data_IF_696305903742
#
_entry.id   IF_696305903742
#
_cell.length_a   1.000
_cell.length_b   1.000
_cell.length_c   1.000
_cell.angle_alpha   90.00
_cell.angle_beta   90.00
_cell.angle_gamma   90.00
#
_symmetry.space_group_name_H-M   'P 1'
#
loop_
_entity.id
_entity.type
_entity.pdbx_description
1 polymer ?
#
# COMPACT_ATOMS: atom_id res chain seq x y z
N UNK A 1 -22.97 -17.27 6.40
CA UNK A 1 -23.34 -15.63 5.69
C UNK A 1 -22.79 -14.16 6.63
N UNK A 2 -22.61 -14.56 8.04
CA UNK A 2 -21.90 -13.82 9.49
C UNK A 2 -20.61 -13.39 8.83
N UNK A 3 -19.60 -14.80 8.23
CA UNK A 3 -18.64 -14.44 8.49
C UNK A 3 -17.79 -13.06 7.52
N UNK A 4 -19.31 -13.22 6.20
CA UNK A 4 -18.46 -12.05 5.18
C UNK A 4 -18.96 -10.49 5.87
N UNK A 5 -20.18 -10.79 6.84
CA UNK A 5 -20.10 -9.27 7.60
C UNK A 5 -19.14 -8.58 8.22
N UNK A 6 -18.53 -9.61 9.22
CA UNK A 6 -17.49 -9.43 9.73
C UNK A 6 -16.08 -9.38 9.15
N UNK A 7 -15.75 -9.51 8.17
CA UNK A 7 -14.39 -9.84 7.18
C UNK A 7 -14.05 -8.07 7.48
N UNK A 8 -12.55 -7.78 8.20
CA UNK A 8 -12.10 -6.50 8.21
C UNK A 8 -11.92 -5.83 6.88
N UNK A 9 -11.72 -4.58 7.28
CA UNK A 9 -11.50 -3.95 6.00
C UNK A 9 -9.70 -3.95 5.57
N UNK A 10 -9.03 -4.03 6.66
CA UNK A 10 -7.29 -4.31 6.47
C UNK A 10 -7.14 -5.69 6.00
N UNK A 11 -7.91 -6.36 5.31
CA UNK A 11 -7.80 -7.75 4.56
C UNK A 11 -7.26 -7.18 3.02
N UNK A 12 -8.18 -5.89 2.62
CA UNK A 12 -7.93 -5.62 1.46
C UNK A 12 -6.40 -4.74 1.16
N UNK A 13 -5.95 -3.56 2.43
CA UNK A 13 -4.38 -3.58 2.63
C UNK A 13 -3.42 -4.36 2.49
N UNK A 14 -3.70 -5.88 2.82
CA UNK A 14 -3.08 -6.81 3.45
C UNK A 14 -2.83 -7.89 1.87
N UNK A 15 -4.08 -7.70 0.69
CA UNK A 15 -3.48 -8.23 -0.63
C UNK A 15 -3.15 -7.09 -1.24
N UNK A 16 -3.07 -6.17 -0.93
CA UNK A 16 -2.19 -5.29 -1.87
C UNK A 16 -0.90 -5.05 -1.16
N UNK A 17 -0.60 -5.45 -0.28
CA UNK A 17 0.79 -5.99 0.03
C UNK A 17 1.03 -7.07 -0.59
N UNK A 18 0.41 -8.20 -0.67
CA UNK A 18 0.56 -9.87 -1.23
C UNK A 18 1.27 -9.77 -2.60
N UNK A 19 -0.06 -8.91 -3.41
CA UNK A 19 0.04 -8.34 -4.46
C UNK A 19 1.23 -7.99 -5.27
N UNK A 20 1.65 -6.63 -3.97
CA UNK A 20 3.40 -6.30 -4.51
C UNK A 20 4.40 -7.31 -4.43
N UNK A 21 4.26 -8.04 -3.03
CA UNK A 21 5.46 -9.05 -2.99
C UNK A 21 5.05 -10.40 -4.03
N UNK A 22 4.26 -10.37 -4.70
CA UNK A 22 4.29 -12.01 -5.20
C UNK A 22 4.50 -10.87 -6.95
N UNK A 23 4.49 -9.87 -7.20
CA UNK A 23 5.17 -9.33 -8.68
C UNK A 23 7.01 -9.22 -8.26
N UNK A 24 7.41 -9.18 -6.93
CA UNK A 24 8.66 -9.01 -6.67
C UNK A 24 9.27 -10.62 -6.65
N UNK A 25 8.51 -11.72 -6.34
CA UNK A 25 8.74 -12.75 -6.49
C UNK A 25 8.59 -13.51 -8.17
N UNK A 26 7.86 -12.84 -9.01
CA UNK A 26 7.46 -13.26 -10.57
C UNK A 26 9.16 -12.33 -11.15
N UNK A 27 9.12 -11.73 -10.35
CA UNK A 27 10.82 -10.63 -11.08
C UNK A 27 11.88 -11.66 -10.08
N UNK A 28 11.82 -12.30 -9.85
CA UNK A 28 12.81 -13.21 -9.40
C UNK A 28 12.67 -14.55 -9.73
N UNK A 29 12.12 -14.61 -10.55
CA UNK A 29 11.53 -16.02 -11.86
C UNK A 29 10.47 -16.98 -10.87
N UNK A 30 10.01 -16.48 -10.02
CA UNK A 30 8.99 -17.35 -9.11
C UNK A 30 7.16 -16.87 -9.60
N UNK A 31 6.71 -16.80 -10.84
CA UNK A 31 5.50 -16.42 -11.50
C UNK A 31 4.30 -17.04 -10.97
N UNK A 32 4.96 -18.51 -10.88
CA UNK A 32 3.62 -19.40 -9.75
C UNK A 32 2.86 -18.58 -9.00
N UNK A 33 3.98 -17.68 -8.06
CA UNK A 33 3.57 -17.37 -6.40
C UNK A 33 2.73 -15.80 -7.35
N UNK A 34 2.78 -15.38 -8.32
CA UNK A 34 1.93 -14.00 -8.99
C UNK A 34 0.79 -14.38 -9.05
N UNK A 35 0.60 -15.74 -9.93
CA UNK A 35 -0.93 -15.65 -10.58
C UNK A 35 -1.36 -17.09 -9.23
N UNK A 36 -1.06 -17.10 -8.27
CA UNK A 36 -1.82 -17.62 -7.23
C UNK A 36 -2.14 -16.40 -6.57
N UNK A 37 -1.47 -15.51 -6.08
CA UNK A 37 -1.82 -14.63 -5.48
C UNK A 37 -2.97 -13.66 -6.21
N UNK A 38 -2.60 -13.20 -7.32
CA UNK A 38 -3.81 -12.64 -7.94
C UNK A 38 -5.21 -13.26 -8.05
N UNK A 39 -5.08 -14.66 -8.10
CA UNK A 39 -6.44 -15.50 -8.18
C UNK A 39 -6.91 -15.58 -6.91
N UNK A 40 -6.49 -15.41 -6.06
CA UNK A 40 -6.31 -15.48 -4.54
C UNK A 40 -7.08 -13.85 -4.19
N UNK A 41 -6.27 -13.00 -4.02
CA UNK A 41 -6.99 -11.11 -4.87
C UNK A 41 -8.37 -11.70 -4.80
N UNK A 42 -8.48 -11.61 -6.30
CA UNK A 42 -9.65 -11.88 -7.06
C UNK A 42 -11.01 -12.32 -6.41
N UNK A 43 -10.30 -13.02 -6.10
CA UNK A 43 -11.92 -13.75 -5.16
C UNK A 43 -11.97 -13.21 -3.51
N UNK A 44 -11.21 -12.36 -2.96
CA UNK A 44 -11.38 -11.68 -1.99
C UNK A 44 -11.91 -10.30 -2.74
N UNK A 45 -11.77 -10.05 -3.53
CA UNK A 45 -11.89 -8.90 -4.28
C UNK A 45 -13.88 -8.56 -4.32
N UNK A 46 -14.37 -10.19 -5.04
CA UNK A 46 -15.38 -10.57 -5.39
C UNK A 46 -16.22 -10.31 -4.27
N UNK A 47 -15.57 -11.23 -2.75
CA UNK A 47 -16.38 -11.14 -1.78
C UNK A 47 -16.58 -9.85 -0.88
N UNK A 48 -15.81 -9.03 -1.36
CA UNK A 48 -15.55 -7.56 -0.58
C UNK A 48 -16.90 -6.79 -1.77
N UNK A 49 -17.08 -6.90 -2.75
CA UNK A 49 -18.02 -6.38 -3.39
C UNK A 49 -19.23 -6.97 -3.31
N UNK A 50 -19.74 -8.36 -2.64
CA UNK A 50 -21.07 -8.60 -1.70
C UNK A 50 -20.92 -8.40 -0.87
N UNK A 51 -19.95 -8.15 -0.19
CA UNK A 51 -20.17 -7.29 1.26
C UNK A 51 -20.49 -6.47 1.43
N UNK A 52 -20.01 -5.03 0.32
CA UNK A 52 -20.43 -4.00 -0.10
C UNK A 52 -22.66 -3.89 -0.02
N UNK A 53 -22.35 -5.07 -1.17
CA UNK A 53 -24.04 -4.75 -1.85
C UNK A 53 -25.04 -5.30 -0.25
N UNK A 54 -24.60 -6.83 0.17
CA UNK A 54 -25.30 -6.96 0.92
C UNK A 54 -25.68 -6.59 2.16
N UNK A 55 -24.41 -5.78 2.85
CA UNK A 55 -24.16 -5.83 4.07
C UNK A 55 -23.45 -4.09 4.03
N UNK A 56 -23.99 -3.28 2.76
CA UNK A 56 -24.06 -1.71 3.08
C UNK A 56 -24.18 -1.26 4.43
N UNK A 57 -25.19 -1.34 4.94
CA UNK A 57 -25.12 -0.84 6.52
C UNK A 57 -23.95 -1.32 7.43
N UNK A 58 -23.50 -2.23 7.13
CA UNK A 58 -22.06 -2.62 8.23
C UNK A 58 -21.29 -1.49 7.60
N UNK A 59 -21.37 -1.82 6.16
CA UNK A 59 -19.97 -1.11 5.52
C UNK A 59 -19.80 0.69 5.61
N UNK A 60 -20.82 1.35 5.51
CA UNK A 60 -21.02 2.33 6.15
C UNK A 60 -21.18 3.16 7.50
N UNK A 61 -21.31 2.08 8.85
CA UNK A 61 -20.74 2.16 9.39
C UNK A 61 -19.22 2.02 9.48
N UNK A 62 -18.78 1.23 9.18
CA UNK A 62 -16.96 1.19 9.05
C UNK A 62 -16.14 2.26 8.10
N UNK A 63 -16.62 2.94 7.64
CA UNK A 63 -16.80 4.18 6.46
C UNK A 63 -17.15 5.29 7.47
N UNK A 64 -17.58 5.30 8.60
CA UNK A 64 -17.55 6.37 9.33
C UNK A 64 -17.04 6.61 10.62
N UNK A 65 -15.93 5.54 10.43
CA UNK A 65 -14.78 5.83 11.47
C UNK A 65 -13.39 5.98 10.55
N UNK A 66 -12.66 6.77 10.82
CA UNK A 66 -11.72 7.44 9.43
C UNK A 66 -10.59 6.44 9.38
N UNK A 67 -10.12 5.90 10.33
CA UNK A 67 -9.11 4.70 10.17
C UNK A 67 -9.48 3.65 9.23
N UNK A 68 -10.90 2.71 9.22
CA UNK A 68 -11.07 2.46 8.54
C UNK A 68 -11.26 2.57 6.88
N UNK A 69 -12.17 4.18 7.09
CA UNK A 69 -12.62 4.81 5.81
C UNK A 69 -11.21 4.88 5.40
N UNK A 70 -10.03 5.42 5.59
CA UNK A 70 -8.82 5.04 5.01
C UNK A 70 -8.40 4.10 4.23
N UNK A 71 -8.46 3.04 4.62
CA UNK A 71 -8.39 1.39 4.43
C UNK A 71 -8.81 1.33 3.43
N UNK A 72 -10.25 1.67 3.22
CA UNK A 72 -11.05 1.62 1.94
C UNK A 72 -10.20 1.63 0.62
N UNK A 73 -9.78 2.79 0.19
CA UNK A 73 -8.82 3.12 -0.74
C UNK A 73 -8.20 1.94 -0.94
N UNK A 74 -7.42 0.80 -0.37
CA UNK A 74 -6.98 -0.20 -0.94
C UNK A 74 -7.99 -1.20 -1.73
N UNK A 75 -8.86 -1.08 -1.59
CA UNK A 75 -10.30 -1.57 -2.57
C UNK A 75 -9.39 -1.29 -4.13
N UNK A 76 -9.76 -0.09 -4.26
CA UNK A 76 -8.97 0.41 -5.75
C UNK A 76 -7.44 0.24 -6.19
N UNK A 77 -6.70 0.00 -4.86
CA UNK A 77 -5.84 -0.18 -5.24
C UNK A 77 -5.55 -1.80 -5.60
N UNK A 78 -6.14 -2.45 -5.15
CA UNK A 78 -6.64 -4.03 -5.62
C UNK A 78 -6.68 -4.12 -6.89
N UNK A 79 -7.87 -3.54 -7.25
CA UNK A 79 -8.27 -3.40 -8.55
C UNK A 79 -7.53 -3.17 -9.92
N UNK A 80 -6.05 -1.79 -8.99
CA UNK A 80 -5.22 -1.17 -10.00
C UNK A 80 -4.43 -2.24 -10.48
N UNK A 81 -4.32 -3.36 -9.35
CA UNK A 81 -2.80 -3.94 -9.22
C UNK A 81 -3.42 -5.79 -10.69
N UNK A 82 -5.03 -6.22 -10.17
CA UNK A 82 -5.35 -6.89 -10.95
C UNK A 82 -5.87 -6.47 -12.26
N UNK A 83 -5.96 -5.16 -12.36
CA UNK A 83 -6.05 -4.69 -13.66
C UNK A 83 -5.23 -4.72 -14.67
N UNK A 84 -3.51 -4.16 -14.21
CA UNK A 84 -2.57 -4.39 -14.53
C UNK A 84 -2.33 -6.01 -14.89
N UNK A 85 -2.57 -7.17 -14.00
CA UNK A 85 -2.91 -8.71 -14.37
C UNK A 85 -3.48 -8.92 -15.40
N UNK A 86 -4.54 -8.46 -15.82
CA UNK A 86 -5.73 -8.95 -16.93
C UNK A 86 -5.16 -7.91 -17.84
N UNK A 87 -4.50 -7.08 -17.68
CA UNK A 87 -3.58 -5.98 -19.13
C UNK A 87 -2.98 -7.48 -20.02
N UNK A 88 -2.36 -8.29 -19.39
CA UNK A 88 -1.61 -9.29 -20.01
C UNK A 88 -1.75 -10.04 -21.14
N UNK A 89 -3.54 -9.74 -20.73
CA UNK A 89 -4.49 -10.98 -21.70
C UNK A 89 -5.27 -10.47 -22.49
N UNK A 90 -5.71 -9.42 -21.72
CA UNK A 90 -6.56 -8.13 -22.20
C UNK A 90 -6.33 -6.99 -22.24
N UNK A 91 -5.65 -6.21 -23.30
CA UNK A 91 -5.25 -4.96 -23.08
C UNK A 91 -6.00 -3.68 -22.79
N UNK A 92 -7.07 -3.88 -23.50
CA UNK A 92 -8.15 -3.06 -23.63
C UNK A 92 -8.71 -2.74 -22.17
N UNK A 93 -9.24 -4.19 -21.50
CA UNK A 93 -10.01 -4.32 -20.20
C UNK A 93 -8.96 -3.85 -18.89
N UNK A 94 -7.98 -4.55 -19.35
CA UNK A 94 -6.95 -3.94 -17.93
C UNK A 94 -6.55 -2.60 -18.06
N UNK A 95 -6.71 -1.87 -18.90
CA UNK A 95 -6.26 -0.44 -19.07
C UNK A 95 -7.86 0.08 -18.58
N UNK A 96 -8.67 -0.41 -19.02
CA UNK A 96 -10.27 0.06 -18.31
C UNK A 96 -10.20 -0.13 -17.06
N UNK A 97 -9.90 -1.06 -16.67
CA UNK A 97 -9.71 -1.58 -15.05
C UNK A 97 -8.77 -0.52 -14.00
N UNK A 98 -7.73 -0.46 -14.48
CA UNK A 98 -7.17 0.60 -14.02
C UNK A 98 -7.10 2.11 -13.81
N UNK A 99 -7.76 2.78 -14.77
CA UNK A 99 -8.68 3.95 -15.42
C UNK A 99 -10.11 4.47 -14.40
N UNK A 100 -10.51 3.43 -14.14
CA UNK A 100 -12.12 3.31 -13.57
C UNK A 100 -11.48 3.31 -11.85
N UNK A 101 -10.42 2.19 -11.68
CA UNK A 101 -9.72 2.37 -9.92
C UNK A 101 -8.91 3.60 -9.50
N UNK A 102 -8.43 4.00 -10.67
CA UNK A 102 -8.08 5.51 -10.47
C UNK A 102 -9.29 6.66 -10.16
N UNK A 103 -10.15 6.54 -11.31
CA UNK A 103 -11.95 7.81 -10.81
C UNK A 103 -12.11 7.42 -9.67
N UNK A 104 -12.23 6.45 -9.71
CA UNK A 104 -12.86 6.21 -8.27
C UNK A 104 -12.21 6.58 -6.73
N UNK A 105 -10.42 5.90 -7.13
CA UNK A 105 -9.43 6.68 -5.72
C UNK A 105 -9.63 7.60 -6.05
N UNK A 106 -9.46 8.99 -6.87
CA UNK A 106 -9.64 9.86 -7.02
C UNK A 106 -11.19 10.77 -6.25
N UNK A 107 -11.86 10.11 -6.36
CA UNK A 107 -13.03 10.32 -5.73
C UNK A 107 -13.46 9.90 -4.11
N UNK A 108 -12.23 8.88 -3.72
CA UNK A 108 -12.19 8.70 -2.44
C UNK A 108 -11.64 9.90 -1.78
N UNK A 109 -10.79 10.31 -2.17
CA UNK A 109 -9.36 11.26 -1.54
C UNK A 109 -10.35 12.23 -1.18
N UNK A 110 -11.38 12.64 -2.27
CA UNK A 110 -12.48 13.99 -1.94
C UNK A 110 -12.86 14.14 -1.25
N UNK A 111 -14.11 12.83 -0.88
CA UNK A 111 -15.12 11.93 -0.03
C UNK A 111 -14.11 12.46 1.49
N UNK A 112 -13.04 11.62 1.59
CA UNK A 112 -12.29 11.75 2.40
C UNK A 112 -11.51 13.15 3.01
N UNK A 113 -11.16 14.07 1.95
CA UNK A 113 -10.92 15.27 2.71
C UNK A 113 -12.22 16.22 3.17
N UNK A 114 -13.39 15.88 2.54
CA UNK A 114 -13.66 16.60 2.63
C UNK A 114 -14.50 16.35 4.07
N UNK A 115 -14.59 15.00 4.33
CA UNK A 115 -15.13 14.47 5.58
C UNK A 115 -13.79 14.89 6.89
N UNK A 116 -12.99 14.30 6.45
CA UNK A 116 -11.89 14.17 7.76
C UNK A 116 -11.26 15.44 7.85
N UNK A 117 -10.80 16.22 7.42
CA UNK A 117 -9.94 17.42 7.03
C UNK A 117 -10.88 19.01 7.07
N UNK A 118 -11.51 18.75 5.98
CA UNK A 118 -12.79 20.37 6.41
C UNK A 118 -13.75 20.48 7.43
N UNK A 119 -14.51 19.09 7.59
CA UNK A 119 -15.27 18.78 8.81
C UNK A 119 -15.54 18.33 10.11
N UNK A 120 -14.68 17.44 10.08
CA UNK A 120 -14.52 16.83 11.33
C UNK A 120 -12.98 17.17 12.23
N UNK A 121 -11.94 17.50 11.73
CA UNK A 121 -10.63 18.36 12.07
C UNK A 121 -10.36 17.80 12.97
N UNK A 122 -10.44 16.27 13.20
CA UNK A 122 -10.02 15.67 14.53
C UNK A 122 -8.46 15.06 14.17
N UNK A 123 -7.58 15.37 15.16
CA UNK A 123 -5.88 15.08 15.10
C UNK A 123 -6.04 14.52 16.05
N UNK A 124 -6.84 13.73 17.05
CA UNK A 124 -6.54 12.34 17.26
C UNK A 124 -6.62 11.04 15.74
N UNK A 125 -7.43 11.49 15.04
CA UNK A 125 -7.88 10.61 14.01
C UNK A 125 -6.57 10.42 12.96
N UNK A 126 -5.63 11.42 12.77
CA UNK A 126 -4.73 11.94 11.56
C UNK A 126 -3.73 10.63 12.15
N UNK A 127 -3.79 9.98 11.13
CA UNK A 127 -2.43 8.35 11.58
C UNK A 127 -2.31 8.49 9.93
N UNK A 128 -0.98 7.68 10.58
CA UNK A 128 -0.18 7.29 9.16
C UNK A 128 -1.32 6.69 7.89
N UNK A 129 -2.30 6.18 8.45
CA UNK A 129 -3.29 5.34 7.31
C UNK A 129 -3.81 5.95 6.69
N UNK A 130 -3.75 7.68 7.19
CA UNK A 130 -4.62 8.30 5.75
C UNK A 130 -3.36 8.61 4.90
N UNK A 131 -2.07 8.11 4.18
CA UNK A 131 -1.37 7.89 3.21
C UNK A 131 -1.61 6.73 2.23
N UNK A 132 -2.34 5.66 2.82
CA UNK A 132 -3.28 4.62 1.88
C UNK A 132 -4.56 5.83 1.19
N UNK A 133 -5.25 6.10 1.62
CA UNK A 133 -5.69 7.61 0.83
C UNK A 133 -5.26 8.26 -0.09
N UNK A 134 -4.06 9.24 0.71
CA UNK A 134 -3.99 10.41 -0.73
C UNK A 134 -2.69 9.94 -1.41
N UNK A 135 -1.91 8.37 -1.09
CA UNK A 135 -0.93 8.41 -1.86
C UNK A 135 -0.94 6.72 -2.47
N UNK A 136 -2.18 6.00 -2.03
CA UNK A 136 -2.63 5.06 -2.63
C UNK A 136 -2.57 4.83 -3.99
N UNK A 137 -3.15 6.01 -4.77
CA UNK A 137 -3.65 6.49 -5.99
C UNK A 137 -2.51 6.37 -6.51
N UNK A 138 -1.00 6.46 -6.56
CA UNK A 138 0.33 6.23 -7.25
C UNK A 138 0.22 4.39 -7.67
N UNK A 139 0.09 3.62 -6.70
CA UNK A 139 -0.37 2.15 -6.85
C UNK A 139 -0.66 2.26 -8.57
N UNK A 140 -1.20 3.64 -9.30
CA UNK A 140 -1.51 3.40 -10.67
C UNK A 140 -0.13 3.84 -11.31
N UNK A 141 0.56 4.26 -11.05
CA UNK A 141 2.20 4.75 -11.72
C UNK A 141 3.00 3.77 -11.44
N UNK A 142 3.03 2.88 -10.29
CA UNK A 142 3.82 1.35 -10.29
C UNK A 142 3.49 0.47 -11.23
N UNK A 143 2.24 0.23 -11.48
CA UNK A 143 1.41 -0.86 -12.47
C UNK A 143 1.08 -0.35 -13.78
N UNK A 144 1.08 0.74 -14.02
CA UNK A 144 0.42 1.34 -15.37
C UNK A 144 1.30 1.85 -16.22
N UNK A 145 2.95 2.20 -15.54
CA UNK A 145 3.68 3.20 -16.74
C UNK A 145 3.53 2.36 -18.47
N UNK A 146 3.96 1.25 -18.37
CA UNK A 146 3.76 0.62 -19.83
C UNK A 146 2.40 0.67 -20.63
N UNK A 147 1.21 1.35 -19.78
CA UNK A 147 -0.32 1.05 -20.47
C UNK A 147 -0.42 2.22 -20.88
N UNK A 148 0.17 3.04 -21.49
CA UNK A 148 -0.24 4.12 -22.44
C UNK A 148 -0.99 5.52 -21.59
N UNK A 149 -1.20 5.31 -20.33
CA UNK A 149 -1.72 6.28 -19.73
C UNK A 149 -1.40 7.55 -19.46
N UNK A 150 -1.51 8.51 -20.49
CA UNK A 150 -0.91 9.87 -20.33
C UNK A 150 -0.63 10.79 -19.43
N UNK A 151 -2.04 10.33 -18.19
CA UNK A 151 -2.66 11.51 -16.91
C UNK A 151 -1.42 10.78 -15.72
N UNK A 152 -0.57 9.40 -15.82
CA UNK A 152 -0.21 9.17 -14.80
C UNK A 152 0.91 10.12 -14.24
N UNK A 153 1.52 11.08 -14.95
CA UNK A 153 2.23 11.90 -14.76
C UNK A 153 1.93 13.06 -13.76
N UNK A 154 0.92 13.57 -13.52
CA UNK A 154 -0.21 14.04 -13.10
C UNK A 154 -0.24 13.77 -11.57
N UNK A 155 -0.46 12.09 -11.65
CA UNK A 155 -0.57 11.02 -10.10
C UNK A 155 1.01 11.90 -9.80
N UNK A 156 1.84 11.29 -10.32
CA UNK A 156 3.29 11.35 -9.50
C UNK A 156 3.59 12.77 -9.28
N UNK A 157 3.37 13.86 -9.68
CA UNK A 157 3.34 15.47 -8.71
C UNK A 157 2.55 15.49 -7.94
N UNK A 158 1.39 14.80 -7.85
CA UNK A 158 0.60 14.93 -6.80
C UNK A 158 0.88 14.13 -5.16
N UNK A 159 0.68 12.94 -5.79
CA UNK A 159 1.46 12.44 -4.70
C UNK A 159 3.25 12.57 -4.52
N UNK A 160 3.63 13.21 -4.82
CA UNK A 160 5.43 13.87 -4.38
C UNK A 160 4.97 14.86 -3.60
N UNK A 161 4.03 16.33 -4.00
CA UNK A 161 3.77 17.28 -3.55
C UNK A 161 2.66 17.00 -2.02
N UNK A 162 1.38 16.11 -2.07
CA UNK A 162 1.19 15.65 -1.04
C UNK A 162 2.03 14.78 0.08
N UNK A 163 2.81 14.26 -0.41
CA UNK A 163 3.62 13.53 0.30
C UNK A 163 4.45 14.32 1.42
N UNK A 164 5.34 15.61 0.71
CA UNK A 164 6.00 16.65 1.52
C UNK A 164 4.72 17.34 2.42
N UNK A 165 3.68 17.26 2.13
CA UNK A 165 2.57 18.28 2.91
C UNK A 165 2.41 17.75 4.04
N UNK A 166 2.30 16.67 3.88
CA UNK A 166 1.35 15.76 5.06
C UNK A 166 2.70 15.14 5.75
N UNK A 167 3.78 14.42 5.55
CA UNK A 167 4.96 13.97 6.88
C UNK A 167 5.64 14.83 7.68
N UNK A 168 5.98 15.65 6.90
CA UNK A 168 6.00 16.66 8.56
C UNK A 168 4.66 17.02 9.56
N UNK A 169 3.92 16.91 9.25
CA UNK A 169 2.59 17.08 10.10
C UNK A 169 2.37 16.19 10.71
N UNK A 170 2.67 14.57 10.02
CA UNK A 170 2.12 13.38 10.55
C UNK A 170 3.31 12.82 11.69
N UNK A 171 5.31 13.41 11.13
CA UNK A 171 5.99 13.59 12.19
C UNK A 171 5.64 13.78 13.79
N UNK A 172 5.07 15.55 13.56
CA UNK A 172 4.93 16.00 14.33
C UNK A 172 3.99 15.49 15.28
N UNK A 173 3.07 15.05 14.52
CA UNK A 173 1.27 14.50 15.28
C UNK A 173 1.96 13.03 16.08
N UNK A 174 3.10 12.05 15.57
CA UNK A 174 3.21 11.13 16.08
C UNK A 174 4.21 11.27 17.34
N UNK A 175 4.94 12.33 17.54
CA UNK A 175 6.14 12.66 18.49
C UNK A 175 5.31 13.49 19.95
N UNK A 176 4.03 14.19 19.12
CA UNK A 176 3.32 14.82 20.12
C UNK A 176 1.88 14.20 21.02
N UNK A 177 1.55 13.15 20.24
CA UNK A 177 0.15 12.21 20.71
C UNK A 177 0.95 10.93 20.79
N UNK A 178 0.38 10.36 21.42
CA UNK A 178 0.23 8.65 22.14
C UNK A 178 -0.34 8.02 20.83
N UNK A 179 -0.16 7.03 20.39
CA UNK A 179 -0.54 6.18 19.47
C UNK A 179 -1.11 4.70 20.36
N UNK A 180 -2.35 4.69 20.21
CA UNK A 180 -3.06 3.83 20.96
C UNK A 180 -2.71 2.44 20.99
N UNK A 181 -2.63 1.78 21.51
CA UNK A 181 -1.98 0.05 20.95
C UNK A 181 -3.47 -0.49 20.13
N UNK A 182 -4.35 -0.60 19.78
CA UNK A 182 -5.34 -0.97 19.07
C UNK A 182 -4.71 -0.42 17.06
N UNK A 183 -4.16 0.46 17.03
CA UNK A 183 -4.10 1.40 15.77
C UNK A 183 -2.46 1.29 15.80
N UNK A 184 -1.49 0.64 16.81
CA UNK A 184 0.05 0.96 16.96
C UNK A 184 0.97 0.68 15.29
N UNK A 185 0.35 -0.27 14.60
CA UNK A 185 0.95 -0.78 13.30
C UNK A 185 0.49 -0.04 12.24
N UNK A 186 -0.64 0.85 12.35
CA UNK A 186 -1.00 1.97 11.36
C UNK A 186 0.82 2.84 11.21
N UNK A 187 1.63 3.20 12.34
CA UNK A 187 3.16 3.98 12.09
C UNK A 187 3.84 3.28 11.22
N UNK A 188 3.63 1.90 10.81
CA UNK A 188 4.39 1.30 9.43
C UNK A 188 4.38 1.86 8.41
N UNK A 189 3.23 2.64 8.23
CA UNK A 189 2.81 3.14 6.42
C UNK A 189 3.30 4.11 5.99
N UNK A 190 4.41 5.14 7.31
CA UNK A 190 5.12 5.90 6.79
C UNK A 190 5.84 5.30 5.42
N UNK A 191 6.16 4.35 5.64
CA UNK A 191 7.08 3.83 4.52
C UNK A 191 6.33 3.71 2.75
N UNK A 192 5.14 3.64 2.83
CA UNK A 192 4.58 3.26 1.76
C UNK A 192 4.40 4.65 1.00
N UNK A 193 4.29 5.71 1.57
CA UNK A 193 4.29 7.11 0.76
C UNK A 193 5.51 7.25 -0.37
N UNK A 194 6.67 7.66 0.90
CA UNK A 194 7.96 7.59 0.04
C UNK A 194 8.39 6.55 -1.14
N UNK A 195 8.41 5.37 -0.54
CA UNK A 195 8.50 4.33 -1.96
C UNK A 195 7.73 4.20 -2.29
N UNK A 196 6.09 4.68 -2.84
CA UNK A 196 5.77 4.98 -4.05
C UNK A 196 5.90 6.08 -4.72
N UNK A 197 6.92 7.27 -4.02
CA UNK A 197 7.60 8.61 -4.75
C UNK A 197 8.29 8.00 -5.35
N UNK A 198 9.20 7.24 -4.90
CA UNK A 198 10.48 6.73 -5.70
C UNK A 198 9.77 6.03 -7.10
N UNK A 199 9.23 4.92 -6.70
CA UNK A 199 9.02 4.14 -7.96
C UNK A 199 8.08 4.62 -8.90
N UNK A 200 7.11 5.72 -8.25
CA UNK A 200 6.17 5.95 -9.65
C UNK A 200 7.13 7.28 -10.64
N UNK A 201 8.06 8.13 -9.57
CA UNK A 201 8.82 8.66 -10.45
C UNK A 201 9.62 7.98 -11.15
N UNK A 202 10.33 7.29 -11.13
CA UNK A 202 11.08 6.53 -11.81
C UNK A 202 10.39 5.67 -13.15
N UNK A 203 9.30 5.40 -12.68
CA UNK A 203 8.64 4.79 -13.81
C UNK A 203 8.16 5.67 -14.50
N UNK A 204 7.72 6.61 -14.41
CA UNK A 204 6.77 7.42 -15.27
C UNK A 204 7.35 8.53 -15.97
N UNK A 205 8.14 9.41 -14.67
CA UNK A 205 9.07 10.88 -15.39
C UNK A 205 10.08 10.59 -15.92
N UNK A 206 10.03 10.67 -17.89
CA UNK A 206 11.51 10.22 -18.49
C UNK A 206 12.63 11.44 -17.88
N UNK A 207 12.54 12.93 -17.79
CA UNK A 207 13.95 13.51 -17.43
C UNK A 207 13.49 13.59 -16.03
N UNK A 208 14.49 12.48 -15.52
CA UNK A 208 14.80 12.62 -14.17
C UNK A 208 15.44 13.19 -12.84
N UNK A 209 15.06 14.08 -12.22
CA UNK A 209 15.65 14.86 -11.05
C UNK A 209 16.86 14.14 -10.11
N UNK A 210 17.82 13.75 -10.24
CA UNK A 210 18.53 13.18 -9.90
C UNK A 210 18.20 13.21 -7.92
N UNK A 211 18.90 14.88 -7.52
CA UNK A 211 18.74 14.89 -6.42
C UNK A 211 17.63 14.70 -5.61
N UNK A 212 16.29 15.26 -6.35
CA UNK A 212 14.66 14.56 -5.86
C UNK A 212 14.68 13.04 -5.55
N UNK A 213 15.31 12.33 -6.74
CA UNK A 213 15.52 10.75 -6.34
C UNK A 213 16.30 10.37 -5.04
N UNK A 214 17.53 10.97 -5.12
CA UNK A 214 18.15 10.96 -3.90
C UNK A 214 17.48 11.43 -2.06
N UNK A 215 16.78 12.28 -2.36
CA UNK A 215 15.83 12.69 -1.00
C UNK A 215 14.70 11.74 -0.81
N UNK A 216 14.35 11.56 -1.95
CA UNK A 216 12.78 10.35 -1.57
C UNK A 216 12.99 9.26 -1.14
N UNK A 217 14.39 8.59 -1.91
CA UNK A 217 15.18 7.42 -1.71
C UNK A 217 15.73 7.31 -0.26
N UNK A 218 16.04 8.28 0.55
CA UNK A 218 16.62 8.94 1.65
C UNK A 218 15.26 8.53 2.81
N UNK A 219 14.16 9.27 2.93
CA UNK A 219 13.04 9.05 3.57
C UNK A 219 12.50 7.28 3.52
N UNK A 220 13.07 7.05 2.11
CA UNK A 220 12.61 4.83 2.43
C UNK A 220 13.53 4.77 3.50
N UNK A 221 14.38 5.04 3.46
CA UNK A 221 15.60 4.30 4.52
C UNK A 221 15.71 5.24 5.72
N UNK A 222 15.01 6.05 5.91
CA UNK A 222 14.81 6.30 7.59
C UNK A 222 13.25 5.85 7.94
N UNK A 223 12.66 6.29 6.93
CA UNK A 223 11.40 5.33 7.32
C UNK A 223 11.27 3.49 7.20
N UNK A 224 12.16 3.18 6.59
CA UNK A 224 12.46 1.29 6.60
C UNK A 224 13.41 1.17 8.20
N UNK A 225 14.31 2.30 8.61
CA UNK A 225 15.14 2.22 9.84
C UNK A 225 14.49 1.97 10.69
N UNK A 226 13.19 3.05 11.04
CA UNK A 226 12.16 3.46 11.72
C UNK A 226 11.53 2.19 12.24
N UNK A 227 10.59 1.13 11.01
CA UNK A 227 10.25 0.41 11.13
C UNK A 227 11.07 -0.66 11.89
N UNK A 228 11.86 -1.21 11.43
CA UNK A 228 13.01 -1.92 11.69
C UNK A 228 13.14 -2.17 13.16
N UNK A 229 13.76 -0.84 13.73
CA UNK A 229 13.67 -0.68 15.04
C UNK A 229 12.41 -1.00 15.74
N UNK A 230 11.01 -0.56 15.63
CA UNK A 230 9.63 -0.63 15.78
C UNK A 230 9.26 -1.95 16.27
N UNK A 231 10.36 -3.03 14.90
CA UNK A 231 9.50 -4.40 14.43
C UNK A 231 9.28 -4.80 16.18
N UNK A 232 10.43 -5.56 16.81
CA UNK A 232 9.93 -6.10 17.91
C UNK A 232 8.85 -5.54 18.93
N UNK A 233 8.81 -4.68 19.10
CA UNK A 233 7.32 -4.07 19.61
C UNK A 233 5.98 -4.18 18.68
N UNK A 234 6.05 -4.22 17.81
CA UNK A 234 4.73 -4.85 16.60
C UNK A 234 4.78 -6.21 17.37
N UNK A 235 5.48 -6.66 17.21
CA UNK A 235 5.25 -8.01 17.33
C UNK A 235 5.15 -8.65 18.70
N UNK A 236 5.17 -7.27 19.63
CA UNK A 236 4.87 -7.70 20.92
C UNK A 236 3.39 -8.20 21.18
N UNK A 237 2.51 -7.11 20.39
CA UNK A 237 1.27 -7.07 20.18
C UNK A 237 0.59 -8.79 19.97
N UNK A 238 -0.63 -8.79 20.88
CA UNK A 238 -1.64 -10.07 19.78
C UNK A 238 -2.08 -10.00 18.88
N UNK A 239 -2.02 -10.57 18.19
CA UNK A 239 -2.68 -10.56 16.79
C UNK A 239 -3.65 -9.65 16.61
N UNK A 240 -3.63 -8.54 15.86
CA UNK A 240 -5.31 -7.90 15.04
C UNK A 240 -4.86 -6.91 14.08
N UNK A 241 -6.21 -7.01 13.39
CA UNK A 241 -6.04 -6.05 12.11
C UNK A 241 -5.44 -5.45 11.71
N UNK A 242 -4.89 -4.75 12.37
CA UNK A 242 -3.61 -3.62 12.05
C UNK A 242 -2.29 -4.29 11.92
N UNK A 243 -1.82 -5.04 11.86
CA UNK A 243 -0.99 -5.86 10.93
C UNK A 243 -0.86 -5.56 9.69
N UNK A 244 -1.93 -5.41 9.13
CA UNK A 244 -2.09 -4.99 7.92
C UNK A 244 -1.10 -4.21 7.51
N UNK A 245 -1.09 -2.76 8.55
CA UNK A 245 -0.27 -2.21 8.39
C UNK A 245 1.21 -2.09 8.00
N UNK A 246 1.36 -2.98 7.95
CA UNK A 246 3.22 -3.41 8.00
C UNK A 246 2.94 -3.98 6.82
N UNK A 247 2.16 -4.64 5.84
CA UNK A 247 1.95 -5.41 4.80
C UNK A 247 2.83 -4.71 3.61
N UNK A 248 1.99 -3.99 2.95
CA UNK A 248 2.05 -3.19 1.36
C UNK A 248 3.13 -2.31 2.29
N UNK A 249 3.30 -1.41 3.12
CA UNK A 249 4.80 -0.42 3.25
C UNK A 249 5.79 -1.76 3.25
N UNK A 250 6.01 -2.65 3.31
CA UNK A 250 7.26 -3.07 3.42
C UNK A 250 7.64 -4.11 1.98
N UNK A 251 6.15 -4.33 1.13
CA UNK A 251 6.25 -4.34 -0.08
C UNK A 251 6.75 -3.61 -1.01
N UNK A 252 6.62 -2.43 -0.98
CA UNK A 252 6.73 -1.47 -2.01
C UNK A 252 8.29 -1.06 -1.45
N UNK A 253 8.42 -1.21 -0.55
CA UNK A 253 9.81 -0.47 -0.44
C UNK A 253 10.59 -1.48 -0.52
N UNK A 254 10.37 -2.86 -0.42
CA UNK A 254 11.62 -3.65 -1.46
C UNK A 254 11.01 -3.16 -3.54
N UNK A 255 10.27 -2.71 -3.77
CA UNK A 255 9.95 -2.61 -5.17
C UNK A 255 10.74 -1.11 -5.24
N UNK A 256 10.47 -0.35 -4.45
CA UNK A 256 11.87 1.14 -4.31
C UNK A 256 13.04 0.97 -4.32
N UNK A 257 14.10 0.10 -3.55
CA UNK A 257 15.04 -0.51 -3.41
C UNK A 257 14.95 -1.28 -4.61
N UNK A 258 15.05 -2.12 -5.59
CA UNK A 258 15.30 -2.62 -6.62
C UNK A 258 15.09 -1.77 -7.30
N UNK A 259 14.49 -0.61 -7.46
CA UNK A 259 14.35 1.07 -8.63
C UNK A 259 15.36 1.48 -8.22
N UNK A 260 15.32 1.66 -7.24
CA UNK A 260 16.85 2.91 -6.97
C UNK A 260 18.41 1.93 -7.11
N UNK A 261 18.25 0.90 -6.96
CA UNK A 261 19.66 0.33 -7.65
C UNK A 261 19.72 0.35 -8.80
N UNK A 262 18.67 0.40 -9.87
CA UNK A 262 18.62 0.08 -11.50
C UNK A 262 19.06 1.65 -11.64
N UNK A 263 18.40 2.80 -10.96
CA UNK A 263 18.71 3.62 -10.96
C UNK A 263 20.26 4.40 -10.77
N UNK A 264 20.39 3.59 -10.01
CA UNK A 264 22.00 3.82 -9.27
C UNK A 264 22.91 3.37 -10.55
N UNK A 265 22.72 1.99 -11.19
CA UNK A 265 23.55 1.51 -11.75
C UNK A 265 23.70 2.34 -13.27
N UNK A 266 22.15 2.94 -13.66
CA UNK A 266 21.97 3.43 -15.00
C UNK A 266 23.33 4.68 -14.46
N UNK A 267 23.71 5.04 -13.25
CA UNK A 267 24.50 6.43 -13.22
C UNK A 267 25.67 6.07 -12.95
N UNK A 268 26.26 4.75 -13.53
CA UNK A 268 27.61 4.14 -12.90
C UNK A 268 28.44 3.65 -12.02
N UNK A 269 27.36 3.88 -10.72
CA UNK A 269 27.23 3.61 -8.85
C UNK A 269 27.18 2.17 -8.70
N UNK A 270 27.56 1.59 -9.15
CA UNK A 270 27.36 0.07 -9.26
C UNK A 270 28.14 -0.54 -7.88
N UNK A 271 28.87 -0.20 -7.09
CA UNK A 271 28.78 -0.56 -5.55
C UNK A 271 27.85 -0.09 -4.68
N UNK A 272 27.19 1.05 -4.87
CA UNK A 272 25.72 1.61 -4.15
C UNK A 272 25.17 0.72 -4.63
N UNK A 273 24.83 0.34 -5.74
CA UNK A 273 23.70 -0.26 -6.50
C UNK A 273 23.49 -1.56 -6.15
N UNK A 274 25.21 -2.46 -5.80
CA UNK A 274 24.70 -3.41 -5.59
C UNK A 274 24.30 -3.54 -3.60
N UNK A 275 24.74 -2.64 -3.19
CA UNK A 275 24.70 -2.61 -1.23
C UNK A 275 23.21 -2.55 -1.47
N UNK A 276 22.57 -1.52 -2.39
CA UNK A 276 20.62 -1.41 -2.19
C UNK A 276 20.18 -2.90 -2.71
N UNK A 277 20.32 -3.56 -3.65
CA UNK A 277 20.16 -4.64 -4.44
C UNK A 277 20.22 -5.71 -3.10
N UNK A 278 21.09 -5.34 -2.33
CA UNK A 278 21.47 -6.82 -1.01
C UNK A 278 20.47 -6.06 -0.04
N UNK A 279 20.21 -4.50 0.25
CA UNK A 279 19.01 -4.32 0.99
C UNK A 279 17.72 -5.25 0.23
N UNK A 280 17.40 -4.88 -1.05
CA UNK A 280 16.22 -4.97 -1.34
C UNK A 280 15.86 -6.71 -0.80
N UNK A 281 17.05 -7.26 -1.36
CA UNK A 281 17.17 -9.21 -1.08
C UNK A 281 16.77 -9.25 0.80
N UNK A 282 17.28 -8.89 1.59
CA UNK A 282 17.05 -8.77 3.29
C UNK A 282 15.41 -8.32 3.48
N UNK A 283 15.06 -7.13 2.78
CA UNK A 283 13.68 -6.61 2.63
C UNK A 283 12.70 -7.53 2.30
N UNK A 284 13.00 -8.32 1.13
CA UNK A 284 12.33 -9.61 0.54
C UNK A 284 11.97 -10.53 1.65
N UNK A 285 13.11 -11.24 2.62
CA UNK A 285 13.03 -12.23 3.35
C UNK A 285 12.26 -11.38 4.83
N UNK A 286 12.10 -10.44 5.29
CA UNK A 286 11.22 -9.96 6.44
C UNK A 286 9.68 -9.61 5.68
N UNK A 287 9.94 -9.17 4.59
CA UNK A 287 8.44 -9.10 3.94
C UNK A 287 7.15 -9.90 3.87
N UNK A 288 7.83 -11.36 3.57
CA UNK A 288 7.43 -12.47 3.19
C UNK A 288 7.13 -13.14 4.22
N UNK A 289 7.84 -13.14 5.62
CA UNK A 289 7.95 -13.27 7.12
C UNK A 289 6.21 -12.59 7.20
N UNK A 290 6.52 -11.14 7.25
CA UNK A 290 5.22 -10.71 7.56
C UNK A 290 4.25 -10.74 7.14
N UNK A 291 4.02 -10.56 5.79
CA UNK A 291 2.47 -10.94 5.07
C UNK A 291 2.14 -12.32 5.58
N UNK A 292 3.16 -13.26 5.04
CA UNK A 292 2.80 -14.68 5.50
C UNK A 292 2.10 -14.91 7.03
N UNK A 293 2.82 -14.23 7.76
CA UNK A 293 2.02 -14.14 9.57
C UNK A 293 0.61 -13.47 9.52
N UNK A 294 0.55 -12.51 8.58
CA UNK A 294 -0.67 -11.46 8.76
C UNK A 294 -1.78 -12.57 8.02
N UNK A 295 -1.73 -13.23 6.82
CA UNK A 295 -2.85 -13.84 6.00
C UNK A 295 -3.00 -15.26 7.38
N UNK A 296 -1.95 -16.09 7.30
CA UNK A 296 -2.66 -17.16 8.08
C UNK A 296 -3.47 -16.46 9.47
N UNK A 297 -2.79 -15.46 9.90
CA UNK A 297 -3.54 -15.06 10.73
C UNK A 297 -5.08 -14.95 10.67
N UNK A 298 -5.08 -14.09 9.41
CA UNK A 298 -6.65 -13.76 9.00
C UNK A 298 -7.74 -14.89 8.62
N UNK A 299 -6.42 -15.51 8.42
CA UNK A 299 -7.35 -17.31 8.18
C UNK A 299 -7.48 -18.02 9.15
N UNK A 300 -6.69 -18.07 10.15
CA UNK A 300 -7.34 -18.25 11.39
C UNK A 300 -8.58 -17.39 12.38
N UNK A 301 -8.60 -16.77 11.91
CA UNK A 301 -9.66 -15.40 12.64
C UNK A 301 -11.06 -15.57 12.20
N UNK A 302 -10.89 -16.00 10.79
CA UNK A 302 -12.26 -16.46 9.98
C UNK A 302 -12.55 -17.65 10.00
N UNK A 303 -12.22 -18.74 10.38
CA UNK A 303 -12.26 -19.98 10.66
C UNK A 303 -12.89 -19.97 12.44
N UNK A 304 -11.85 -19.35 13.63
CA UNK A 304 -12.26 -19.17 14.40
C UNK A 304 -13.94 -18.51 14.78
N UNK A 305 -14.51 -17.48 14.09
CA UNK A 305 -15.59 -17.19 13.62
C UNK A 305 -16.83 -18.43 13.73
N UNK A 306 -16.59 -19.40 13.86
CA UNK A 306 -17.34 -20.44 13.28
C UNK A 306 -17.54 -21.21 14.78
N UNK A 307 -17.12 -21.19 15.48
CA UNK A 307 -17.11 -21.81 16.81
C UNK A 307 -17.59 -21.32 18.16
N UNK A 308 -18.25 -20.05 17.75
CA UNK A 308 -19.30 -19.28 18.77
C UNK A 308 -20.82 -19.75 18.23
#
# INVERSE_FOLDING_TARGET
MERLERMPVPVLPTFVGALTLSNVYSGLGYTWVRHMTMWAAAVILLLYIVKLVKYTKTCVGEYKNTIPCSLYAAFNMVIMILGSYVYEFSPAVGKMMVVVAVALHAYHILMFTYRNVIKERNVNTFMPSWFVTYNGIMVSCVIGAGMGIGFLKYIVYYGIIIYFVIIPIMIWRLLKVEVKPAVYHTMAVVLAPCSLCVVSYLNVIENKNAILVYVLYACVLASLAFIIIKLPKFFAFQFNPGFAGLTFPMAIGIVASNKMAGFLTAQGKEGIAAMVTQLAGIQTYITTFIIGYVLINFVIMALKIERK
#
